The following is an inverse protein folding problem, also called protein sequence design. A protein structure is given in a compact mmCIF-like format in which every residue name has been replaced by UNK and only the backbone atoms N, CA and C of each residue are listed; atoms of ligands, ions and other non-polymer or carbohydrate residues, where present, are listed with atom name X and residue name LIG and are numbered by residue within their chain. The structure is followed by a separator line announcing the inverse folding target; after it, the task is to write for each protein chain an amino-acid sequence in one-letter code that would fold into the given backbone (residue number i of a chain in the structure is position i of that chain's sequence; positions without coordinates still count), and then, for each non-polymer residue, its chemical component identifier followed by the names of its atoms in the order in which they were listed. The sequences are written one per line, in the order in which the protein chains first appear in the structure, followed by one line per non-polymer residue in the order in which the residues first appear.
data_IF_114427346697
#
_entry.id   IF_114427346697
#
_cell.length_a   1.000
_cell.length_b   1.000
_cell.length_c   1.000
_cell.angle_alpha   90.00
_cell.angle_beta   90.00
_cell.angle_gamma   90.00
#
_symmetry.space_group_name_H-M   'P 1'
#
loop_
_entity.id
_entity.type
_entity.pdbx_description
1 polymer ?
#
# COMPACT_ATOMS: atom_id res chain seq x y z
N UNK A 1 -17.00 61.01 0.27
CA UNK A 1 -16.85 59.34 0.27
C UNK A 1 -16.24 58.42 1.04
N UNK A 2 -16.61 58.51 2.04
CA UNK A 2 -16.00 57.70 3.04
C UNK A 2 -17.35 55.91 3.88
N UNK A 3 -18.43 56.13 2.94
CA UNK A 3 -19.13 55.26 3.44
C UNK A 3 -18.61 53.22 3.20
N UNK A 4 -17.83 53.42 2.27
CA UNK A 4 -17.62 51.95 1.53
C UNK A 4 -16.51 51.33 2.18
N UNK A 5 -15.35 52.20 3.25
CA UNK A 5 -14.68 51.51 3.93
C UNK A 5 -14.65 50.28 5.56
N UNK A 6 -16.13 50.54 5.99
CA UNK A 6 -16.27 49.88 6.57
C UNK A 6 -16.91 48.14 6.37
N UNK A 7 -17.17 47.76 5.23
CA UNK A 7 -17.86 46.62 5.44
C UNK A 7 -16.05 45.44 5.18
N UNK A 8 -15.77 45.92 4.18
CA UNK A 8 -14.48 45.52 3.68
C UNK A 8 -13.56 44.91 5.18
N UNK A 9 -13.62 45.47 6.05
CA UNK A 9 -12.61 45.26 7.52
C UNK A 9 -13.17 43.71 7.75
N UNK A 10 -14.59 44.07 7.74
CA UNK A 10 -15.45 43.25 8.31
C UNK A 10 -15.10 41.79 7.85
N UNK A 11 -14.81 41.55 6.19
CA UNK A 11 -14.73 40.67 5.74
C UNK A 11 -13.04 40.14 6.17
N UNK A 12 -12.20 40.87 6.29
CA UNK A 12 -10.82 40.38 6.61
C UNK A 12 -10.93 39.77 7.65
N UNK A 13 -11.41 40.42 8.58
CA UNK A 13 -11.18 39.95 10.24
C UNK A 13 -11.87 38.45 10.05
N UNK A 14 -13.02 38.10 9.51
CA UNK A 14 -14.01 36.85 9.53
C UNK A 14 -13.45 35.76 8.36
N UNK A 15 -12.07 35.88 7.80
CA UNK A 15 -10.82 35.22 6.90
C UNK A 15 -9.55 34.78 7.87
N UNK A 16 -9.77 35.57 8.76
CA UNK A 16 -8.02 35.29 9.48
C UNK A 16 -8.29 34.07 10.52
N UNK A 17 -9.61 33.55 11.17
CA UNK A 17 -9.56 31.98 11.74
C UNK A 17 -9.77 30.91 11.18
N UNK A 18 -7.92 31.21 10.68
CA UNK A 18 -7.29 29.53 10.17
C UNK A 18 -8.31 28.49 11.22
N UNK A 19 -8.95 27.67 10.02
CA UNK A 19 -9.42 26.20 10.79
C UNK A 19 -8.23 25.23 11.10
N UNK A 20 -8.06 25.51 12.71
CA UNK A 20 -7.54 24.54 13.23
C UNK A 20 -8.04 22.89 13.17
N UNK A 21 -7.38 21.70 12.87
CA UNK A 21 -8.12 20.94 12.95
C UNK A 21 -8.05 20.10 13.98
N UNK A 22 -9.40 19.75 15.26
CA UNK A 22 -9.14 19.66 16.26
C UNK A 22 -8.13 17.93 16.72
N UNK A 23 -7.85 17.66 15.55
CA UNK A 23 -6.75 16.34 15.24
C UNK A 23 -5.75 16.63 15.52
N UNK A 24 -5.47 17.86 14.50
CA UNK A 24 -3.72 18.32 14.96
C UNK A 24 -3.67 18.66 16.10
N UNK A 25 -4.48 19.56 16.97
CA UNK A 25 -4.11 20.33 18.52
C UNK A 25 -3.92 18.88 19.50
N UNK A 26 -4.52 17.74 18.86
CA UNK A 26 -4.01 16.50 20.04
C UNK A 26 -3.09 16.07 19.91
N UNK A 27 -2.29 16.06 18.59
CA UNK A 27 -1.18 15.36 18.30
C UNK A 27 -0.17 16.35 18.46
N UNK A 28 -0.14 17.72 18.74
CA UNK A 28 0.80 18.52 18.11
C UNK A 28 2.03 18.68 19.20
N UNK A 29 2.05 17.69 19.95
CA UNK A 29 2.70 17.47 21.17
C UNK A 29 3.55 16.06 21.44
N UNK A 30 3.18 15.08 20.05
CA UNK A 30 4.00 13.67 19.58
C UNK A 30 4.92 14.31 18.42
N UNK A 31 6.13 13.23 18.46
CA UNK A 31 6.98 12.97 17.35
C UNK A 31 6.33 12.47 15.87
N UNK A 32 5.98 13.41 15.10
CA UNK A 32 5.71 13.51 13.71
C UNK A 32 5.93 12.44 12.71
N UNK A 33 4.77 11.53 12.63
CA UNK A 33 5.01 10.18 11.86
C UNK A 33 3.96 10.10 10.73
N UNK A 34 4.67 10.41 9.04
CA UNK A 34 3.91 9.52 7.94
C UNK A 34 3.94 8.70 7.70
N UNK A 35 2.57 7.36 7.59
CA UNK A 35 2.69 6.35 7.53
C UNK A 35 2.07 6.19 5.72
N UNK A 36 2.88 5.30 5.15
CA UNK A 36 2.54 4.96 3.33
C UNK A 36 2.47 4.07 3.21
N UNK A 37 1.84 3.60 2.25
CA UNK A 37 1.11 2.02 1.82
C UNK A 37 2.53 1.31 0.47
N UNK A 38 3.36 0.97 1.53
CA UNK A 38 4.37 0.69 0.47
C UNK A 38 3.58 -0.76 -0.15
N UNK A 39 4.52 -1.70 -1.21
CA UNK A 39 4.38 -3.06 -1.65
C UNK A 39 4.37 -4.00 -0.82
N UNK A 40 5.56 -4.37 0.76
CA UNK A 40 5.70 -5.14 0.93
C UNK A 40 4.82 -4.40 2.55
N UNK A 41 4.17 -3.44 2.73
CA UNK A 41 3.77 -3.37 3.82
C UNK A 41 3.97 -1.52 3.93
N UNK A 42 3.69 -1.16 5.50
CA UNK A 42 3.08 -0.16 6.21
C UNK A 42 4.88 0.58 6.09
N UNK A 43 4.95 1.75 5.16
CA UNK A 43 6.29 2.26 5.98
C UNK A 43 6.27 3.72 6.53
N UNK A 44 6.91 4.17 7.52
CA UNK A 44 6.43 5.46 8.33
C UNK A 44 7.74 6.11 8.41
N UNK A 45 7.65 7.14 8.38
CA UNK A 45 8.93 8.42 8.48
C UNK A 45 8.41 9.87 8.87
N UNK A 46 9.39 10.36 9.58
CA UNK A 46 9.17 11.39 10.70
C UNK A 46 8.66 12.49 9.51
N UNK A 47 9.46 12.62 8.81
CA UNK A 47 8.79 13.98 6.98
C UNK A 47 8.15 13.34 6.64
N UNK A 48 7.29 13.96 5.63
CA UNK A 48 6.22 13.73 4.37
C UNK A 48 6.55 13.52 3.39
N UNK A 49 6.81 11.90 2.79
CA UNK A 49 7.39 11.64 2.15
C UNK A 49 6.72 11.88 0.64
N UNK A 50 6.74 12.85 -0.21
CA UNK A 50 5.55 13.53 -1.02
C UNK A 50 5.60 12.69 -2.36
N UNK A 51 6.60 11.64 -2.63
CA UNK A 51 6.45 10.78 -3.97
C UNK A 51 5.30 9.91 -3.70
N UNK A 52 4.92 9.47 -2.33
CA UNK A 52 3.78 8.26 -1.90
C UNK A 52 2.73 9.11 -1.50
N UNK A 53 2.66 10.58 -1.44
CA UNK A 53 1.60 11.65 -0.86
C UNK A 53 -0.12 10.69 -1.14
N UNK A 54 -0.38 9.97 -2.21
CA UNK A 54 -1.42 9.56 -2.99
C UNK A 54 -1.77 7.84 -2.05
N UNK A 55 -0.97 7.56 -1.26
CA UNK A 55 -0.50 6.42 -0.93
C UNK A 55 -0.79 6.26 0.71
N UNK A 56 -0.62 7.68 1.35
CA UNK A 56 -0.53 7.78 3.12
C UNK A 56 -1.86 6.66 3.45
N UNK A 57 -1.43 6.51 4.49
CA UNK A 57 -2.88 5.67 5.04
C UNK A 57 -3.27 6.43 6.32
N UNK A 58 -2.23 7.01 7.06
CA UNK A 58 -2.28 7.27 8.26
C UNK A 58 -0.84 8.87 8.67
N UNK A 59 -1.21 10.06 9.42
CA UNK A 59 -0.46 10.90 9.67
C UNK A 59 -0.45 11.56 11.37
N UNK A 60 0.45 11.53 11.68
CA UNK A 60 0.39 12.40 13.14
C UNK A 60 1.26 13.62 13.26
N UNK A 61 0.41 14.74 13.59
CA UNK A 61 1.60 15.92 13.39
C UNK A 61 1.02 17.09 12.51
N UNK A 62 1.37 18.03 12.00
CA UNK A 62 0.64 18.54 10.75
C UNK A 62 0.73 17.79 9.16
N UNK A 63 -0.73 18.45 8.77
CA UNK A 63 -0.56 17.51 7.66
C UNK A 63 0.28 18.06 6.49
N UNK A 64 0.35 16.62 5.41
CA UNK A 64 1.20 16.61 4.08
C UNK A 64 1.44 17.79 3.45
N UNK A 65 0.50 18.44 3.02
CA UNK A 65 0.35 19.54 2.49
C UNK A 65 0.60 20.89 2.94
N UNK A 66 1.01 21.06 4.42
CA UNK A 66 1.64 22.34 4.71
C UNK A 66 3.28 22.36 4.32
N UNK A 67 3.17 21.39 4.18
CA UNK A 67 4.98 21.32 3.52
C UNK A 67 5.04 21.66 2.26
N UNK A 68 6.62 22.28 1.83
CA UNK A 68 6.89 22.62 0.66
C UNK A 68 6.99 21.21 -0.39
N UNK A 69 6.63 20.91 -1.67
CA UNK A 69 7.18 19.55 -2.31
C UNK A 69 8.15 20.20 -2.53
N UNK A 70 9.35 19.47 -2.66
CA UNK A 70 10.56 19.25 -3.28
C UNK A 70 10.73 19.40 -4.73
N UNK A 71 11.28 20.09 -5.11
CA UNK A 71 11.61 20.39 -6.80
C UNK A 71 11.97 19.18 -7.28
N UNK A 72 11.63 18.43 -8.00
CA UNK A 72 11.75 17.30 -8.71
C UNK A 72 13.56 17.24 -9.45
N UNK A 73 13.88 15.57 -9.28
CA UNK A 73 14.88 15.71 -9.62
C UNK A 73 14.98 15.86 -11.63
N UNK A 74 16.48 16.36 -11.76
CA UNK A 74 16.26 16.53 -13.39
C UNK A 74 15.83 15.04 -13.78
N UNK A 75 16.12 15.30 -15.47
CA UNK A 75 15.45 14.32 -15.76
C UNK A 75 17.02 13.58 -16.37
N UNK A 76 17.18 12.31 -16.07
CA UNK A 76 18.54 11.84 -16.23
C UNK A 76 18.99 11.86 -17.42
N UNK A 77 20.16 11.97 -18.40
CA UNK A 77 20.47 12.39 -19.47
C UNK A 77 20.15 10.58 -20.01
N UNK A 78 19.52 9.89 -20.81
CA UNK A 78 19.08 8.73 -21.07
C UNK A 78 20.18 8.32 -22.31
N UNK A 79 21.38 8.76 -22.35
CA UNK A 79 21.64 7.79 -23.70
C UNK A 79 21.60 6.22 -24.17
N UNK A 80 20.95 6.02 -25.28
CA UNK A 80 20.73 4.84 -25.63
C UNK A 80 22.33 4.44 -25.87
N UNK A 81 22.53 2.63 -25.47
CA UNK A 81 23.30 2.44 -25.63
C UNK A 81 23.81 1.98 -27.12
N UNK A 82 24.79 2.16 -27.77
CA UNK A 82 25.09 2.06 -29.30
C UNK A 82 24.69 0.84 -29.95
N UNK A 83 23.75 1.20 -31.30
CA UNK A 83 23.04 0.26 -31.94
C UNK A 83 24.18 -1.43 -31.87
N UNK A 84 23.87 -2.27 -31.99
CA UNK A 84 24.86 -3.87 -31.88
C UNK A 84 24.15 -4.49 -33.43
N UNK A 85 24.90 -4.20 -33.84
CA UNK A 85 24.39 -4.79 -35.10
C UNK A 85 23.91 -6.69 -35.33
N UNK A 86 25.11 -7.16 -34.52
CA UNK A 86 24.06 -8.83 -34.00
C UNK A 86 24.39 -8.84 -32.91
N UNK A 87 23.13 -9.92 -32.81
CA UNK A 87 23.25 -10.75 -31.18
C UNK A 87 23.67 -11.80 -31.01
N UNK A 88 24.71 -11.76 -29.97
CA UNK A 88 25.19 -13.55 -29.52
C UNK A 88 23.93 -13.83 -28.94
N UNK A 89 23.50 -15.30 -29.35
CA UNK A 89 22.99 -16.49 -28.47
C UNK A 89 23.73 -16.83 -27.46
N UNK A 90 23.65 -16.47 -26.31
CA UNK A 90 24.44 -17.22 -25.37
C UNK A 90 23.83 -18.93 -25.38
N UNK A 91 24.90 -19.60 -25.13
CA UNK A 91 25.04 -21.18 -25.30
C UNK A 91 23.81 -21.44 -24.08
N UNK A 92 22.93 -22.56 -24.83
CA UNK A 92 22.16 -23.37 -24.73
C UNK A 92 22.50 -23.93 -23.41
N UNK A 93 22.04 -23.94 -22.06
CA UNK A 93 22.40 -24.73 -20.72
C UNK A 93 22.54 -26.44 -21.44
N UNK A 94 23.43 -26.69 -21.37
CA UNK A 94 23.98 -28.52 -21.42
C UNK A 94 22.92 -28.94 -20.96
N UNK A 95 21.59 -29.87 -20.92
CA UNK A 95 21.45 -30.78 -20.01
C UNK A 95 22.41 -31.88 -19.12
N UNK A 96 22.33 -30.93 -17.98
CA UNK A 96 23.40 -32.14 -17.11
C UNK A 96 22.39 -33.48 -16.47
N UNK A 97 22.77 -34.99 -17.00
CA UNK A 97 21.94 -35.74 -16.22
C UNK A 97 21.83 -35.81 -14.50
N UNK A 98 20.67 -35.40 -14.35
CA UNK A 98 20.28 -36.19 -13.22
C UNK A 98 21.36 -36.75 -12.09
N UNK A 99 21.98 -36.34 -11.33
CA UNK A 99 22.51 -36.95 -10.24
C UNK A 99 21.82 -38.53 -9.98
N UNK A 100 22.50 -39.86 -10.24
CA UNK A 100 21.78 -40.87 -9.83
C UNK A 100 21.26 -40.84 -8.50
N UNK A 101 20.05 -40.90 -7.71
CA UNK A 101 19.67 -40.81 -6.51
C UNK A 101 20.38 -42.12 -5.77
N UNK A 102 21.72 -40.99 -4.73
CA UNK A 102 22.20 -42.06 -4.44
C UNK A 102 21.62 -42.69 -3.23
N UNK A 103 21.16 -44.17 -3.32
CA UNK A 103 20.46 -44.81 -1.72
C UNK A 103 21.36 -44.24 -0.85
N UNK A 104 20.96 -44.00 0.17
CA UNK A 104 21.56 -43.91 1.70
C UNK A 104 21.82 -45.13 2.09
N UNK A 105 23.56 -45.01 2.17
CA UNK A 105 24.13 -45.58 2.25
C UNK A 105 24.19 -46.11 3.69
N UNK A 106 23.40 -47.21 4.32
CA UNK A 106 22.96 -47.52 5.08
C UNK A 106 23.73 -47.14 6.45
N UNK A 107 23.41 -46.70 7.44
CA UNK A 107 23.76 -46.92 8.80
C UNK A 107 25.11 -47.59 9.11
N UNK A 108 26.33 -46.81 9.15
CA UNK A 108 27.38 -47.64 10.44
C UNK A 108 27.55 -46.34 11.37
N UNK A 109 28.26 -46.81 12.79
CA UNK A 109 27.57 -46.59 14.12
C UNK A 109 28.51 -45.26 14.29
N UNK A 110 27.46 -44.74 15.79
CA UNK A 110 27.80 -43.10 16.45
C UNK A 110 29.64 -43.43 16.79
N UNK A 111 29.98 -42.08 16.41
CA UNK A 111 30.96 -41.73 17.53
C UNK A 111 30.45 -40.50 18.31
N UNK A 112 30.19 -40.15 19.44
CA UNK A 112 30.21 -39.73 20.48
C UNK A 112 30.58 -38.11 20.56
N UNK A 113 29.77 -36.49 20.48
CA UNK A 113 30.21 -35.48 20.56
C UNK A 113 30.81 -34.29 20.06
N UNK A 114 29.34 -33.69 19.98
CA UNK A 114 29.16 -32.41 20.21
C UNK A 114 27.62 -31.80 19.81
N UNK A 115 26.85 -30.86 20.71
CA UNK A 115 25.89 -30.71 20.40
C UNK A 115 25.80 -29.60 19.70
N UNK A 116 25.13 -29.90 18.20
CA UNK A 116 24.37 -28.91 17.30
C UNK A 116 22.70 -28.34 17.44
N UNK A 117 23.17 -26.92 17.58
CA UNK A 117 22.01 -26.84 17.71
C UNK A 117 20.73 -27.09 17.47
N UNK A 118 19.38 -27.21 18.04
CA UNK A 118 17.84 -27.45 17.08
C UNK A 118 17.64 -26.63 16.48
N UNK A 119 17.53 -26.05 15.53
CA UNK A 119 16.54 -25.46 14.27
C UNK A 119 15.40 -26.39 13.96
N UNK A 120 14.38 -26.31 14.78
CA UNK A 120 13.09 -26.95 14.42
C UNK A 120 12.62 -25.77 13.65
N UNK A 121 12.21 -26.87 12.24
CA UNK A 121 11.27 -26.66 11.05
C UNK A 121 10.81 -27.84 10.76
N UNK A 122 9.59 -27.95 11.55
CA UNK A 122 8.62 -29.11 10.76
C UNK A 122 8.24 -28.74 10.13
N UNK A 123 7.93 -30.53 9.22
CA UNK A 123 7.20 -31.26 8.40
C UNK A 123 6.42 -29.71 7.82
N UNK A 124 6.61 -29.27 6.60
CA UNK A 124 5.90 -29.23 5.53
C UNK A 124 6.25 -30.17 4.49
N UNK A 125 4.76 -31.05 4.83
CA UNK A 125 4.02 -31.74 3.37
C UNK A 125 3.39 -33.35 4.35
N UNK A 126 2.32 -32.83 4.57
CA UNK A 126 1.04 -33.27 4.42
C UNK A 126 0.09 -32.61 5.09
N UNK A 127 -0.80 -31.79 3.65
CA UNK A 127 -1.95 -31.15 3.84
C UNK A 127 -2.30 -30.92 2.63
N UNK A 128 -2.01 -31.21 1.35
CA UNK A 128 -2.55 -31.32 0.07
C UNK A 128 -3.63 -31.35 -0.42
N UNK A 129 -4.58 -31.30 0.85
CA UNK A 129 -6.15 -31.70 0.18
C UNK A 129 -7.26 -31.25 0.94
N UNK A 130 -6.69 -30.15 2.05
CA UNK A 130 -7.80 -29.76 2.94
C UNK A 130 -7.09 -27.80 2.93
N UNK A 131 -6.55 -27.61 1.64
CA UNK A 131 -6.29 -26.16 1.78
C UNK A 131 -7.77 -25.09 0.98
N UNK A 132 -8.96 -25.67 0.95
CA UNK A 132 -10.29 -25.37 1.14
C UNK A 132 -11.17 -24.92 2.01
N UNK A 133 -11.32 -25.99 2.71
CA UNK A 133 -11.69 -25.67 4.29
C UNK A 133 -11.16 -24.82 4.74
N UNK A 134 -9.89 -25.09 5.44
CA UNK A 134 -9.10 -23.94 6.02
C UNK A 134 -8.91 -22.56 5.38
N UNK A 135 -9.43 -22.10 4.53
CA UNK A 135 -8.80 -20.77 3.86
C UNK A 135 -10.69 -20.09 3.70
N UNK A 136 -11.47 -21.28 3.51
CA UNK A 136 -12.92 -20.86 4.19
C UNK A 136 -12.93 -20.46 5.43
N UNK A 137 -12.39 -21.30 6.15
CA UNK A 137 -13.11 -21.16 7.52
C UNK A 137 -12.23 -19.60 8.02
N UNK A 138 -10.92 -19.91 7.71
CA UNK A 138 -10.30 -18.04 7.57
C UNK A 138 -11.21 -17.09 7.66
N UNK A 139 -11.47 -17.29 6.57
CA UNK A 139 -12.30 -16.51 5.64
C UNK A 139 -13.60 -16.14 6.19
N UNK A 140 -14.42 -17.06 6.66
CA UNK A 140 -15.93 -17.19 7.49
C UNK A 140 -15.31 -15.93 8.68
N UNK A 141 -14.25 -16.64 9.67
CA UNK A 141 -13.84 -15.81 10.77
C UNK A 141 -13.24 -14.27 10.49
N UNK A 142 -12.93 -14.10 9.52
CA UNK A 142 -12.18 -12.42 9.63
C UNK A 142 -13.23 -11.67 8.51
N UNK A 143 -14.37 -12.09 8.14
CA UNK A 143 -15.12 -11.35 7.03
C UNK A 143 -16.71 -11.36 7.56
N UNK A 144 -17.18 -12.66 8.41
CA UNK A 144 -18.20 -12.99 8.74
C UNK A 144 -18.68 -13.45 7.64
N UNK A 145 -20.38 -14.19 8.23
CA UNK A 145 -20.68 -14.97 6.90
C UNK A 145 -21.93 -14.08 6.37
N UNK A 146 -21.94 -13.07 5.40
CA UNK A 146 -22.71 -12.50 4.67
C UNK A 146 -22.94 -13.55 3.72
N UNK A 147 -24.12 -14.73 5.06
CA UNK A 147 -25.06 -15.42 3.55
C UNK A 147 -26.01 -14.22 2.63
N UNK A 148 -26.06 -14.91 1.61
CA UNK A 148 -26.82 -14.22 0.45
C UNK A 148 -28.16 -14.88 0.49
N UNK A 149 -29.11 -13.64 0.68
CA UNK A 149 -30.28 -13.11 0.05
C UNK A 149 -30.31 -12.14 -0.59
N UNK A 150 -30.75 -12.79 -1.74
CA UNK A 150 -30.81 -11.35 -3.34
C UNK A 150 -32.28 -10.91 -2.58
N UNK A 151 -32.29 -9.66 -2.18
CA UNK A 151 -33.42 -8.79 -1.70
C UNK A 151 -32.85 -7.88 -2.69
N UNK A 152 -33.28 -7.12 -3.89
CA UNK A 152 -33.00 -6.55 -4.53
C UNK A 152 -33.55 -5.04 -3.89
N UNK A 153 -32.66 -4.19 -3.73
CA UNK A 153 -32.90 -2.97 -3.09
C UNK A 153 -33.26 -1.88 -4.38
N UNK A 154 -34.35 -1.18 -3.92
CA UNK A 154 -34.63 -0.34 -4.74
C UNK A 154 -33.67 0.51 -5.63
N UNK A 155 -33.39 0.81 -7.18
CA UNK A 155 -32.98 2.04 -7.27
C UNK A 155 -33.61 3.46 -6.98
N UNK A 156 -32.52 4.23 -6.47
CA UNK A 156 -33.81 5.41 -5.99
C UNK A 156 -33.33 6.16 -7.65
N UNK A 157 -35.10 6.49 -7.52
CA UNK A 157 -34.85 7.41 -8.96
C UNK A 157 -34.57 8.93 -9.30
N UNK A 158 -33.79 8.73 -10.59
CA UNK A 158 -33.17 9.89 -10.64
C UNK A 158 -34.08 11.11 -10.53
N UNK A 159 -33.64 12.32 -9.93
CA UNK A 159 -33.48 13.80 -9.90
C UNK A 159 -34.20 14.25 -11.48
N UNK A 160 -35.61 14.37 -11.62
CA UNK A 160 -35.81 14.47 -12.57
C UNK A 160 -35.90 16.33 -12.85
N UNK A 161 -34.60 16.54 -13.76
CA UNK A 161 -34.72 18.07 -14.43
C UNK A 161 -36.08 18.19 -15.25
N UNK A 162 -36.63 19.19 -14.50
CA UNK A 162 -37.46 19.93 -15.27
C UNK A 162 -37.33 20.21 -16.95
N UNK A 163 -37.61 19.74 -18.06
CA UNK A 163 -37.76 20.64 -19.24
C UNK A 163 -37.97 21.72 -19.49
N UNK A 164 -37.89 22.85 -19.62
CA UNK A 164 -38.53 24.57 -19.96
C UNK A 164 -39.64 23.90 -20.89
N UNK A 165 -40.76 24.06 -20.05
CA UNK A 165 -42.37 24.52 -21.46
C UNK A 165 -41.84 25.55 -22.21
N UNK A 166 -41.74 25.94 -23.19
CA UNK A 166 -41.97 27.49 -24.27
C UNK A 166 -42.86 28.20 -23.32
N UNK A 167 -42.86 29.40 -23.83
CA UNK A 167 -44.17 30.17 -24.24
C UNK A 167 -43.63 30.85 -24.66
N UNK A 168 -43.98 31.79 -25.75
CA UNK A 168 -44.39 32.51 -26.75
C UNK A 168 -43.93 33.87 -26.67
#
# INVERSE_FOLDING_TARGET
MQKALKPMAMLVLLGACGYVDKYEEAVYDMEPVYCYKSIGGVQCHDEPHFRDQRRMVNYFGPHPSRYDEPEAPPAPNLQAPPSIEYFVKDAEPIPQPKPPKLKPASTEPASPGLPSQKATTGDVDKAAADESSFFSSLRAALFGEEGGDAAAKPVPPAPETPLPSGSL
#
